data_IF_373077646405
#
_entry.id   IF_373077646405
#
_cell.length_a   1.000
_cell.length_b   1.000
_cell.length_c   1.000
_cell.angle_alpha   90.00
_cell.angle_beta   90.00
_cell.angle_gamma   90.00
#
_symmetry.space_group_name_H-M   'P 1'
#
loop_
_entity.id
_entity.type
_entity.pdbx_description
1 polymer ?
#
# COMPACT_ATOMS: atom_id res chain seq x y z
N UNK A 1 -11.63 7.15 -20.21
CA UNK A 1 -10.92 8.57 -19.32
C UNK A 1 -9.86 8.30 -18.31
N UNK A 2 -9.70 6.93 -17.47
CA UNK A 2 -9.84 6.09 -16.13
C UNK A 2 -7.85 5.17 -17.06
N UNK A 3 -8.28 4.84 -18.20
CA UNK A 3 -7.07 4.05 -18.61
C UNK A 3 -6.24 5.47 -19.26
N UNK A 4 -6.83 6.51 -19.82
CA UNK A 4 -6.09 7.47 -19.82
C UNK A 4 -4.95 8.46 -19.01
N UNK A 5 -5.73 7.87 -18.05
CA UNK A 5 -5.03 8.63 -16.80
C UNK A 5 -3.90 7.58 -16.55
N UNK A 6 -4.11 6.55 -16.33
CA UNK A 6 -3.30 5.62 -15.74
C UNK A 6 -1.76 5.61 -16.85
N UNK A 7 -1.71 6.24 -17.81
CA UNK A 7 -1.24 5.62 -18.89
C UNK A 7 0.23 5.81 -18.96
N UNK A 8 0.85 7.14 -18.06
CA UNK A 8 2.22 7.36 -17.47
C UNK A 8 2.31 6.72 -16.12
N UNK A 9 1.68 5.84 -15.35
CA UNK A 9 1.37 5.85 -13.97
C UNK A 9 1.56 3.99 -13.84
N UNK A 10 1.13 3.65 -15.00
CA UNK A 10 1.19 1.99 -15.01
C UNK A 10 1.99 1.17 -15.60
N UNK A 11 2.52 0.27 -14.59
CA UNK A 11 3.43 -0.62 -15.33
C UNK A 11 3.31 -1.76 -16.27
N UNK A 12 3.93 -2.06 -17.03
CA UNK A 12 3.31 -2.45 -18.23
C UNK A 12 4.01 -4.22 -17.53
N UNK A 13 3.31 -5.26 -17.95
CA UNK A 13 3.98 -6.48 -17.53
C UNK A 13 5.02 -7.02 -17.73
N UNK A 14 6.08 -6.34 -18.65
CA UNK A 14 7.40 -6.74 -18.75
C UNK A 14 8.26 -5.65 -17.83
N UNK A 15 8.14 -4.46 -17.33
CA UNK A 15 8.50 -3.71 -16.03
C UNK A 15 8.14 -4.30 -14.56
N UNK A 16 6.72 -4.80 -15.02
CA UNK A 16 6.40 -5.21 -13.36
C UNK A 16 7.20 -5.92 -13.42
N UNK A 17 7.95 -7.53 -13.94
CA UNK A 17 8.94 -8.49 -13.85
C UNK A 17 10.02 -7.65 -13.28
N UNK A 18 10.80 -7.07 -14.52
CA UNK A 18 12.37 -5.90 -14.13
C UNK A 18 12.06 -5.73 -12.65
N UNK A 19 10.91 -4.41 -12.37
CA UNK A 19 10.89 -3.93 -10.73
C UNK A 19 11.53 -4.52 -9.64
N UNK A 20 11.53 -6.00 -9.97
CA UNK A 20 11.73 -7.09 -8.84
C UNK A 20 13.07 -7.13 -8.61
N UNK A 21 13.64 -7.09 -10.17
CA UNK A 21 15.45 -7.15 -10.16
C UNK A 21 16.26 -5.91 -9.61
N UNK A 22 15.50 -4.92 -9.59
CA UNK A 22 16.47 -3.83 -9.29
C UNK A 22 16.33 -3.93 -7.72
N UNK A 23 17.65 -2.87 -7.52
CA UNK A 23 17.80 -3.57 -5.73
C UNK A 23 17.08 -2.06 -5.27
N UNK A 24 15.80 -2.05 -5.43
CA UNK A 24 15.27 -1.25 -4.42
C UNK A 24 14.15 -1.87 -3.49
N UNK A 25 13.73 -1.20 -2.36
CA UNK A 25 12.57 -1.95 -1.56
C UNK A 25 11.14 -1.29 -2.14
N UNK A 26 10.47 -2.56 -2.18
CA UNK A 26 9.32 -2.29 -2.53
C UNK A 26 8.04 -2.18 -1.72
N UNK A 27 7.34 -1.34 -1.66
CA UNK A 27 6.19 -0.89 -0.29
C UNK A 27 4.59 -0.98 -1.41
N UNK A 28 3.86 -2.07 -1.03
CA UNK A 28 2.55 -2.29 -1.86
C UNK A 28 1.74 -1.30 -1.38
N UNK A 29 0.62 -0.74 -1.63
CA UNK A 29 -0.04 0.07 -1.47
C UNK A 29 -1.27 -0.52 -1.43
N UNK A 30 -2.39 -1.51 -1.38
CA UNK A 30 -3.74 -1.83 -1.62
C UNK A 30 -4.84 -0.80 -1.22
N UNK A 31 -5.55 -0.83 -2.28
CA UNK A 31 -6.63 0.08 -2.19
C UNK A 31 -7.84 -0.61 -1.93
N UNK A 32 -8.29 0.50 -1.48
CA UNK A 32 -9.84 -0.06 -1.36
C UNK A 32 -10.52 0.34 -1.86
N UNK A 33 -12.09 -0.77 -2.19
CA UNK A 33 -13.16 -0.64 -2.86
C UNK A 33 -13.81 0.91 -2.33
N UNK A 34 -14.21 1.50 -3.07
CA UNK A 34 -14.87 3.09 -3.05
C UNK A 34 -16.38 3.02 -3.41
N UNK A 35 -17.43 3.52 -2.80
CA UNK A 35 -17.05 4.30 -1.52
C UNK A 35 -17.45 2.74 -0.57
N UNK A 36 -16.92 2.82 0.60
CA UNK A 36 -16.51 1.80 1.65
C UNK A 36 -17.16 2.36 2.65
N UNK A 37 -17.57 1.70 4.29
CA UNK A 37 -18.18 2.20 5.11
C UNK A 37 -16.81 2.23 6.18
N UNK A 38 -15.87 1.34 5.80
CA UNK A 38 -14.38 1.15 6.70
C UNK A 38 -13.87 2.01 6.39
N UNK A 39 -13.69 2.62 5.03
CA UNK A 39 -12.58 3.45 4.68
C UNK A 39 -12.91 4.95 5.32
N UNK A 40 -14.42 5.14 5.28
CA UNK A 40 -14.78 6.44 5.70
C UNK A 40 -14.96 6.45 7.11
N UNK A 41 -14.68 6.20 7.88
CA UNK A 41 -15.13 5.43 9.26
C UNK A 41 -14.05 5.50 10.13
N UNK A 42 -13.15 4.00 9.77
CA UNK A 42 -12.23 4.15 10.19
C UNK A 42 -10.62 4.60 9.51
N UNK A 43 -10.93 4.96 8.84
CA UNK A 43 -9.70 5.83 7.93
C UNK A 43 -9.87 7.20 8.67
N UNK A 44 -10.61 7.60 9.52
CA UNK A 44 -10.57 9.25 9.58
C UNK A 44 -9.72 10.33 9.11
N UNK A 45 -8.47 10.79 9.59
CA UNK A 45 -8.17 11.96 8.40
C UNK A 45 -7.62 11.30 7.08
N UNK A 46 -7.42 9.63 6.81
CA UNK A 46 -7.30 8.96 5.63
C UNK A 46 -7.97 8.12 4.72
N UNK A 47 -9.19 8.67 5.00
CA UNK A 47 -10.93 8.38 4.21
C UNK A 47 -10.34 8.85 2.72
N UNK A 48 -9.07 9.85 2.34
CA UNK A 48 -8.61 10.50 1.30
C UNK A 48 -8.03 9.40 0.84
N UNK A 49 -7.52 8.34 0.06
CA UNK A 49 -6.73 7.72 -0.37
C UNK A 49 -5.62 7.92 -0.40
N UNK A 50 -5.78 9.05 -1.66
CA UNK A 50 -4.36 9.69 -1.78
C UNK A 50 -3.55 10.32 -1.40
N UNK A 51 -4.25 10.92 0.14
CA UNK A 51 -4.04 11.34 1.61
C UNK A 51 -2.53 10.12 1.95
N UNK A 52 -3.44 9.05 1.91
CA UNK A 52 -2.39 8.25 2.68
C UNK A 52 -1.25 7.30 1.98
N UNK A 53 -1.44 7.52 0.52
CA UNK A 53 0.06 7.66 -0.44
C UNK A 53 0.85 8.69 0.09
N UNK A 54 0.20 9.61 -0.56
CA UNK A 54 1.00 10.73 -0.31
C UNK A 54 1.77 11.11 1.13
N UNK A 55 1.31 10.37 1.98
CA UNK A 55 1.85 9.95 3.52
C UNK A 55 3.04 8.88 3.21
N UNK A 56 2.53 8.04 2.75
CA UNK A 56 3.39 6.82 2.72
C UNK A 56 5.03 7.24 1.68
N UNK A 57 4.34 7.83 1.03
CA UNK A 57 5.44 8.74 0.11
C UNK A 57 6.68 9.24 0.18
N UNK A 58 6.39 10.22 1.52
CA UNK A 58 7.23 11.00 2.16
C UNK A 58 7.80 10.20 3.50
N UNK A 59 7.06 8.83 3.87
CA UNK A 59 7.54 8.42 5.31
C UNK A 59 9.29 7.56 4.56
N UNK A 60 8.65 7.21 3.03
CA UNK A 60 9.65 6.36 2.37
C UNK A 60 10.54 7.15 1.89
N UNK A 61 11.92 6.90 1.82
CA UNK A 61 12.46 7.44 1.03
C UNK A 61 12.90 7.31 -0.26
N UNK A 62 14.07 7.47 -1.69
CA UNK A 62 13.79 7.57 -2.49
C UNK A 62 14.48 5.89 -2.70
N UNK A 63 14.88 5.10 -1.58
CA UNK A 63 15.13 3.79 -2.07
C UNK A 63 13.97 2.70 -2.09
N UNK A 64 12.85 3.21 -2.11
CA UNK A 64 10.97 2.87 -2.31
C UNK A 64 11.18 3.04 -3.54
N UNK A 65 10.00 2.17 -3.97
CA UNK A 65 9.29 1.74 -5.31
C UNK A 65 7.89 1.53 -4.29
N UNK A 66 6.95 2.36 -5.12
CA UNK A 66 5.64 2.63 -4.15
C UNK A 66 4.44 1.49 -5.52
N UNK A 67 4.63 0.42 -5.43
CA UNK A 67 3.52 -0.13 -5.94
C UNK A 67 1.54 0.09 -5.36
N UNK A 68 0.81 0.63 -6.40
CA UNK A 68 -0.32 0.82 -6.02
C UNK A 68 -1.28 -0.34 -7.01
N UNK A 69 -2.13 -0.86 -5.97
CA UNK A 69 -3.20 -2.40 -6.71
C UNK A 69 -4.29 -1.44 -6.23
N UNK A 70 -5.03 -1.83 -7.23
CA UNK A 70 -6.88 -1.60 -7.47
C UNK A 70 -7.68 -2.67 -7.05
N UNK A 71 -8.31 -2.63 -6.21
CA UNK A 71 -9.46 -3.61 -5.95
C UNK A 71 -9.93 -4.69 -7.20
N UNK A 72 -10.24 -5.62 -6.86
CA UNK A 72 -10.35 -6.82 -7.64
C UNK A 72 -11.59 -6.39 -8.96
N UNK A 73 -12.46 -5.94 -8.10
CA UNK A 73 -14.29 -5.78 -8.50
C UNK A 73 -14.17 -3.85 -8.47
N UNK A 74 -14.15 -3.23 -9.89
CA UNK A 74 -13.63 -1.76 -10.38
C UNK A 74 -14.51 -1.45 -11.08
N UNK A 75 -16.03 -1.80 -10.90
CA UNK A 75 -16.64 -0.99 -12.02
C UNK A 75 -17.48 0.76 -11.59
N UNK A 76 -17.46 0.44 -10.16
CA UNK A 76 -18.08 1.32 -9.67
C UNK A 76 -16.94 2.35 -8.68
N UNK A 77 -15.96 2.13 -8.04
CA UNK A 77 -14.92 3.03 -7.73
C UNK A 77 -14.38 3.81 -8.85
N UNK A 78 -14.10 3.62 -10.28
CA UNK A 78 -13.64 4.18 -11.40
C UNK A 78 -14.45 5.35 -11.36
N UNK A 79 -15.61 5.11 -11.31
CA UNK A 79 -16.71 6.42 -10.97
C UNK A 79 -16.29 7.50 -9.83
N UNK A 80 -15.63 7.06 -8.97
CA UNK A 80 -15.43 7.60 -7.59
C UNK A 80 -13.69 8.62 -7.88
N UNK A 81 -13.36 7.96 -8.30
CA UNK A 81 -11.90 8.28 -8.32
C UNK A 81 -11.73 9.37 -9.58
N UNK A 82 -12.13 10.84 -9.34
CA UNK A 82 -11.71 12.04 -10.05
C UNK A 82 -10.41 11.87 -10.78
N UNK A 83 -10.44 12.99 -12.06
CA UNK A 83 -9.07 13.49 -12.45
C UNK A 83 -8.36 13.65 -11.56
N UNK A 84 -8.65 14.16 -10.02
CA UNK A 84 -7.90 14.69 -8.98
C UNK A 84 -7.13 13.61 -8.42
N UNK A 85 -7.65 12.70 -8.32
CA UNK A 85 -7.12 11.24 -7.91
C UNK A 85 -5.66 11.08 -8.59
N UNK A 86 -5.65 10.58 -9.52
CA UNK A 86 -4.72 10.52 -10.86
C UNK A 86 -3.58 11.62 -10.94
N UNK A 87 -4.23 12.88 -10.67
CA UNK A 87 -3.26 14.32 -10.56
C UNK A 87 -2.21 14.26 -9.58
N UNK A 88 -2.97 13.70 -8.38
CA UNK A 88 -2.04 13.87 -7.34
C UNK A 88 -0.96 13.12 -7.35
N UNK A 89 -1.67 11.50 -7.91
CA UNK A 89 -0.72 10.17 -7.61
C UNK A 89 0.61 10.45 -8.60
N UNK A 90 0.05 11.31 -10.16
CA UNK A 90 1.35 11.54 -11.01
C UNK A 90 2.56 12.49 -10.41
N UNK A 91 2.31 13.21 -9.24
CA UNK A 91 3.31 13.74 -8.76
C UNK A 91 4.70 13.14 -7.95
N UNK A 92 4.37 11.63 -7.66
CA UNK A 92 4.79 10.60 -7.14
C UNK A 92 5.99 10.25 -8.06
N UNK A 93 7.06 10.24 -8.05
CA UNK A 93 7.97 9.67 -9.21
C UNK A 93 8.41 7.99 -9.12
N UNK A 94 8.22 8.16 -7.79
CA UNK A 94 8.22 6.49 -8.03
C UNK A 94 7.46 5.73 -7.15
N UNK A 95 6.10 6.12 -7.63
CA UNK A 95 4.94 5.14 -7.81
C UNK A 95 4.39 4.88 -8.79
N UNK A 96 4.14 3.80 -9.18
CA UNK A 96 3.71 2.89 -10.11
C UNK A 96 2.20 2.02 -10.04
N UNK A 97 0.82 1.86 -10.78
CA UNK A 97 0.14 1.24 -10.91
C UNK A 97 0.82 0.03 -11.23
N UNK A 98 -0.56 -0.98 -10.71
CA UNK A 98 0.10 -2.72 -11.41
C UNK A 98 -1.27 -2.79 -11.85
N UNK A 99 -1.16 -3.94 -12.51
CA UNK A 99 -2.46 -4.54 -13.44
C UNK A 99 -3.35 -5.26 -11.91
N UNK A 100 -4.74 -5.09 -12.13
CA UNK A 100 -5.56 -5.98 -11.26
C UNK A 100 -5.74 -7.19 -11.43
N UNK A 101 -5.37 -7.79 -12.61
CA UNK A 101 -5.29 -8.87 -12.62
C UNK A 101 -4.01 -10.21 -11.84
N UNK A 102 -3.18 -9.41 -11.46
CA UNK A 102 -2.06 -9.77 -10.66
C UNK A 102 -2.83 -10.14 -9.04
N UNK A 103 -2.21 -11.27 -8.56
CA UNK A 103 -3.05 -11.54 -7.68
C UNK A 103 -2.43 -11.01 -6.51
N UNK A 104 -3.04 -10.89 -5.63
CA UNK A 104 -3.08 -9.46 -3.93
C UNK A 104 -1.55 -10.35 -3.33
N UNK A 105 -1.88 -12.34 -2.99
CA UNK A 105 -0.57 -12.75 -2.40
C UNK A 105 0.51 -12.79 -2.76
N UNK A 106 0.55 -13.21 -4.41
CA UNK A 106 2.23 -13.10 -4.98
C UNK A 106 2.64 -12.26 -5.44
N UNK A 107 1.98 -10.42 -4.64
CA UNK A 107 2.62 -8.89 -4.78
C UNK A 107 3.02 -9.30 -3.67
N UNK A 108 2.19 -9.66 -2.52
CA UNK A 108 2.91 -8.99 -0.62
C UNK A 108 3.72 -10.32 -0.88
N UNK A 109 4.28 -11.50 -1.19
CA UNK A 109 5.52 -12.49 -1.53
C UNK A 109 6.39 -11.99 -1.88
N UNK A 110 6.86 -10.62 -2.69
CA UNK A 110 7.59 -9.84 -3.17
C UNK A 110 8.02 -8.60 -2.84
N UNK A 111 6.72 -8.06 -1.90
CA UNK A 111 7.21 -6.64 -1.65
C UNK A 111 7.94 -6.91 -0.21
N UNK A 112 8.39 -5.91 0.10
CA UNK A 112 9.09 -5.35 1.67
C UNK A 112 8.39 -5.08 2.54
N UNK A 113 6.99 -4.43 2.02
CA UNK A 113 6.42 -3.53 2.84
C UNK A 113 4.54 -3.31 2.37
N UNK A 114 4.11 -3.48 3.10
CA UNK A 114 2.12 -4.14 2.41
C UNK A 114 2.07 -2.90 3.30
N UNK A 115 0.94 -1.99 2.82
CA UNK A 115 0.00 -0.82 3.44
C UNK A 115 -1.44 -0.47 2.72
N UNK A 116 -2.13 -0.04 3.78
CA UNK A 116 -3.64 0.32 3.26
C UNK A 116 -3.89 1.05 4.27
N UNK A 117 -5.41 1.24 4.25
CA UNK A 117 -5.87 2.33 5.16
C UNK A 117 -6.15 1.12 6.28
N UNK A 118 -7.16 0.50 6.29
CA UNK A 118 -8.19 -0.92 7.32
C UNK A 118 -7.89 -1.79 6.68
N UNK A 119 -7.42 -2.21 5.10
CA UNK A 119 -8.26 -3.19 4.64
C UNK A 119 -7.27 -4.89 5.08
N UNK A 120 -8.05 -5.60 4.69
CA UNK A 120 -7.75 -7.18 4.64
C UNK A 120 -6.16 -7.62 4.09
N UNK A 121 -5.86 -6.14 3.36
CA UNK A 121 -4.45 -7.14 2.44
C UNK A 121 -3.03 -6.91 3.25
N UNK A 122 -3.68 -5.84 5.09
CA UNK A 122 -2.35 -5.72 6.19
C UNK A 122 -2.24 -7.10 6.96
N UNK A 123 -3.92 -7.61 7.15
CA UNK A 123 -3.44 -9.39 7.37
C UNK A 123 -3.19 -9.90 6.75
N UNK A 124 -3.60 -10.34 5.65
CA UNK A 124 -2.45 -11.13 4.52
C UNK A 124 -1.27 -11.25 4.87
N UNK A 125 -0.82 -9.66 4.67
CA UNK A 125 0.47 -10.00 4.78
C UNK A 125 0.95 -9.85 6.34
N UNK A 126 0.75 -9.64 7.05
CA UNK A 126 1.46 -10.35 8.55
C UNK A 126 1.50 -12.00 8.26
N UNK A 127 0.10 -12.45 7.94
CA UNK A 127 -0.05 -14.03 7.98
C UNK A 127 0.90 -15.12 6.93
N UNK A 128 1.17 -13.91 5.83
CA UNK A 128 2.81 -14.54 4.98
C UNK A 128 3.98 -14.06 5.77
N UNK A 129 4.17 -13.42 6.62
CA UNK A 129 5.44 -12.79 7.24
C UNK A 129 5.84 -11.51 6.97
N UNK A 130 5.23 -10.91 6.68
CA UNK A 130 5.35 -9.34 6.17
C UNK A 130 4.88 -8.53 6.93
N UNK A 131 5.43 -7.74 7.15
CA UNK A 131 5.36 -6.37 7.76
C UNK A 131 4.02 -5.23 7.10
N UNK A 132 3.35 -4.98 7.69
CA UNK A 132 2.26 -3.92 7.55
C UNK A 132 2.63 -2.70 8.13
N UNK A 133 2.15 -1.44 7.41
CA UNK A 133 1.55 -0.18 7.68
C UNK A 133 0.64 0.12 7.62
N UNK A 134 -0.51 0.58 8.65
CA UNK A 134 -1.97 0.66 8.51
C UNK A 134 -1.95 2.40 8.67
N UNK A 135 -2.90 3.04 8.16
CA UNK A 135 -3.64 4.41 8.47
C UNK A 135 -4.42 4.88 8.77
N UNK A 136 -5.72 3.95 9.34
CA UNK A 136 -6.53 3.81 9.83
C UNK A 136 -6.60 2.58 10.78
N UNK A 137 -8.05 2.85 11.46
CA UNK A 137 -7.97 1.91 12.28
C UNK A 137 -8.48 -0.04 12.21
N UNK A 138 -7.31 -0.07 11.78
CA UNK A 138 -7.51 -1.75 10.99
C UNK A 138 -8.02 -2.44 12.79
N UNK A 139 -8.87 -3.49 12.42
CA UNK A 139 -8.76 -4.55 13.49
C UNK A 139 -7.61 -5.40 14.54
N UNK A 140 -6.30 -5.86 12.90
CA UNK A 140 -5.11 -6.09 13.33
C UNK A 140 -3.97 -5.49 13.82
N UNK A 141 -4.40 -4.11 13.88
CA UNK A 141 -3.71 -3.14 14.57
C UNK A 141 -2.46 -2.79 15.34
N UNK A 142 -2.74 -3.81 16.52
CA UNK A 142 -2.07 -4.42 17.63
C UNK A 142 -1.18 -5.61 17.37
N UNK A 143 -1.67 -6.13 16.19
CA UNK A 143 -0.78 -7.89 16.11
C UNK A 143 0.46 -7.65 15.80
N UNK A 144 1.76 -8.06 16.30
CA UNK A 144 2.59 -8.46 15.75
C UNK A 144 3.28 -8.20 14.42
N UNK A 145 3.98 -7.50 13.68
CA UNK A 145 4.21 -7.41 12.01
C UNK A 145 3.56 -6.23 11.84
N UNK A 146 2.16 -5.19 12.54
CA UNK A 146 1.69 -4.29 11.77
C UNK A 146 2.26 -2.89 12.77
N UNK A 147 2.14 -2.29 12.13
CA UNK A 147 2.37 -0.93 12.33
C UNK A 147 1.43 -0.12 12.60
N UNK A 148 0.81 1.11 13.12
CA UNK A 148 0.44 2.17 12.81
C UNK A 148 0.73 3.12 12.55
N UNK A 149 0.23 4.15 11.47
CA UNK A 149 0.74 5.24 11.33
C UNK A 149 0.29 6.29 12.86
N UNK A 150 1.27 7.47 12.62
CA UNK A 150 1.08 8.17 13.53
C UNK A 150 1.94 9.63 12.76
N UNK A 151 1.70 10.87 13.10
CA UNK A 151 2.76 11.86 12.89
C UNK A 151 3.75 11.97 13.12
N UNK A 152 4.14 11.09 14.28
CA UNK A 152 5.96 11.24 14.77
C UNK A 152 6.24 10.24 14.24
N UNK A 153 5.66 9.43 13.38
CA UNK A 153 6.44 8.30 13.15
C UNK A 153 7.17 8.62 11.55
N UNK A 154 8.61 8.44 12.14
CA UNK A 154 9.85 9.35 11.12
C UNK A 154 10.51 7.92 10.46
N UNK A 155 11.27 8.25 9.15
CA UNK A 155 11.64 6.91 8.16
C UNK A 155 13.02 5.70 9.29
N UNK A 156 13.39 7.18 10.20
CA UNK A 156 14.57 6.37 10.62
C UNK A 156 13.75 5.96 11.70
N UNK A 157 12.83 5.81 12.46
CA UNK A 157 12.55 4.72 13.36
C UNK A 157 11.53 3.97 12.70
N UNK A 158 10.74 3.83 11.70
CA UNK A 158 10.14 3.20 10.96
C UNK A 158 11.26 2.22 10.41
N UNK A 159 12.31 2.36 9.83
CA UNK A 159 13.26 1.65 9.10
C UNK A 159 14.35 0.88 9.78
N UNK A 160 14.21 1.20 11.31
CA UNK A 160 14.72 0.20 12.44
C UNK A 160 13.38 -1.01 12.48
N UNK A 161 12.43 -0.43 12.54
CA UNK A 161 11.48 -1.93 12.68
C UNK A 161 11.52 -2.65 11.57
N UNK A 162 11.51 -2.03 9.89
CA UNK A 162 11.46 -2.81 8.82
C UNK A 162 12.57 -3.99 9.02
N UNK A 163 13.65 -3.11 8.87
CA UNK A 163 14.68 -4.32 9.28
C UNK A 163 15.34 -5.46 10.50
N UNK A 164 14.31 -5.53 11.22
CA UNK A 164 14.35 -6.85 12.18
C UNK A 164 13.37 -7.91 11.33
N UNK A 165 14.11 -8.98 11.46
CA UNK A 165 13.12 -10.24 10.80
C UNK A 165 11.57 -10.10 11.30
N UNK A 166 11.63 -10.71 10.37
CA UNK A 166 9.59 -11.00 11.24
C UNK A 166 9.97 -12.29 11.89
N UNK A 167 9.09 -11.93 13.05
CA UNK A 167 9.34 -13.41 14.31
C UNK A 167 8.08 -13.77 14.36
N UNK A 168 8.10 -15.44 13.70
CA UNK A 168 6.62 -15.99 13.49
C UNK A 168 6.31 -16.42 15.12
N UNK A 169 7.20 -16.72 15.88
CA UNK A 169 7.38 -16.76 17.75
C UNK A 169 6.01 -15.47 18.13
N UNK A 170 6.48 -14.51 17.83
CA UNK A 170 5.90 -13.40 18.63
C UNK A 170 4.79 -13.07 17.70
N UNK A 171 4.87 -13.91 16.48
CA UNK A 171 3.20 -13.50 16.10
C UNK A 171 2.47 -14.39 16.70
N UNK A 172 2.63 -15.99 16.60
CA UNK A 172 1.94 -16.62 17.23
C UNK A 172 1.21 -15.78 18.54
N UNK A 173 1.64 -15.30 19.38
CA UNK A 173 1.60 -14.92 20.78
C UNK A 173 1.18 -13.57 20.66
N UNK A 174 0.85 -13.07 19.99
CA UNK A 174 0.03 -11.65 19.62
C UNK A 174 -1.24 -11.95 19.07
#
# INVERSE_FOLDING_TARGET
EYLRNLKNINLSDEDFNKIFLKKKKIALFALHYEPEAATNILGKNFNDQVLAIETLSKLLNDEWLILVKEHKDPPQSYKFRGNLFFERLKKIDNLYFINKDYKLTEIIEKADLISTITGTAGWEAINLGKKCLVFGNAWYQEIYGCTKYNDELTYDKFSKELNIPFDNQKFKES
#
